data_IF_835510842289
#
_entry.id   IF_835510842289
#
_cell.length_a   1.000
_cell.length_b   1.000
_cell.length_c   1.000
_cell.angle_alpha   90.00
_cell.angle_beta   90.00
_cell.angle_gamma   90.00
#
_symmetry.space_group_name_H-M   'P 1'
#
loop_
_entity.id
_entity.type
_entity.pdbx_description
1 polymer ?
#
# COMPACT_ATOMS: atom_id res chain seq x y z
N UNK A 1 45.24 -0.92 -7.41
CA UNK A 1 44.66 -0.67 -5.65
C UNK A 1 43.73 0.67 -5.77
N UNK A 2 44.14 1.92 -5.89
CA UNK A 2 43.37 3.09 -6.37
C UNK A 2 41.91 2.78 -7.43
N UNK A 3 42.73 2.12 -8.60
CA UNK A 3 41.50 2.11 -9.36
C UNK A 3 39.96 1.10 -9.51
N UNK A 4 40.83 0.10 -8.57
CA UNK A 4 39.69 -1.25 -8.00
C UNK A 4 38.92 -0.56 -6.86
N UNK A 5 39.50 0.63 -6.15
CA UNK A 5 38.87 1.24 -4.89
C UNK A 5 37.60 1.78 -5.20
N UNK A 6 37.91 3.11 -6.19
CA UNK A 6 36.68 3.52 -6.91
C UNK A 6 35.86 2.96 -7.90
N UNK A 7 36.11 2.15 -8.54
CA UNK A 7 34.58 0.85 -8.81
C UNK A 7 34.10 0.59 -8.08
N UNK A 8 34.90 -0.13 -7.04
CA UNK A 8 33.92 -0.66 -5.90
C UNK A 8 33.03 0.29 -5.14
N UNK A 9 33.62 1.69 -4.50
CA UNK A 9 32.80 2.74 -4.41
C UNK A 9 31.50 3.06 -5.11
N UNK A 10 32.08 2.73 -6.49
CA UNK A 10 30.53 2.98 -7.02
C UNK A 10 30.04 1.96 -7.42
N UNK A 11 30.32 0.82 -7.50
CA UNK A 11 29.49 0.13 -7.31
C UNK A 11 28.40 0.15 -5.91
N UNK A 12 28.98 0.50 -5.14
CA UNK A 12 28.07 0.05 -3.43
C UNK A 12 27.27 1.23 -3.42
N UNK A 13 27.60 2.87 -4.02
CA UNK A 13 26.85 3.94 -4.34
C UNK A 13 25.33 3.31 -5.42
N UNK A 14 25.51 2.79 -6.32
CA UNK A 14 24.72 2.04 -6.89
C UNK A 14 23.41 1.16 -6.25
N UNK A 15 23.77 0.60 -5.56
CA UNK A 15 23.19 0.01 -4.31
C UNK A 15 21.98 0.30 -3.66
N UNK A 16 22.06 2.24 -3.41
CA UNK A 16 21.18 2.58 -2.57
C UNK A 16 19.67 2.11 -3.48
N UNK A 17 19.51 1.20 -2.69
CA UNK A 17 17.86 1.17 -2.16
C UNK A 17 17.19 1.82 -2.56
N UNK A 18 16.08 0.94 -3.04
CA UNK A 18 14.67 1.31 -3.64
C UNK A 18 14.07 1.44 -2.32
N UNK A 19 13.83 2.15 -1.19
CA UNK A 19 12.83 2.17 -0.88
C UNK A 19 11.59 3.14 -0.47
N UNK A 20 11.23 2.40 -1.35
CA UNK A 20 9.85 2.63 -2.01
C UNK A 20 8.57 3.39 -0.86
N UNK A 21 8.44 4.69 -0.40
CA UNK A 21 7.55 5.22 0.28
C UNK A 21 6.57 5.20 -0.70
N UNK A 22 5.56 3.85 0.25
CA UNK A 22 3.84 3.86 -0.33
C UNK A 22 3.50 5.00 0.72
N UNK A 23 2.67 6.04 -0.42
CA UNK A 23 1.75 7.03 -0.13
C UNK A 23 0.79 6.39 1.18
N UNK A 24 0.11 6.69 1.90
CA UNK A 24 -1.02 6.77 2.15
C UNK A 24 -2.52 6.62 1.67
N UNK A 25 -3.25 5.66 1.10
CA UNK A 25 -4.89 6.21 0.89
C UNK A 25 -5.46 7.43 0.85
N UNK A 26 -5.95 8.21 -0.41
CA UNK A 26 -6.50 9.48 0.23
C UNK A 26 -7.91 9.28 1.15
N UNK A 27 -8.68 8.00 0.71
CA UNK A 27 -10.38 7.54 1.18
C UNK A 27 -9.65 6.40 2.61
N UNK A 28 -9.10 7.12 3.40
CA UNK A 28 -8.92 6.32 4.58
C UNK A 28 -9.63 6.37 5.77
N UNK A 29 -10.32 5.82 6.42
CA UNK A 29 -10.87 5.62 8.04
C UNK A 29 -10.20 5.93 8.65
N UNK A 30 -10.86 6.98 9.64
CA UNK A 30 -10.50 7.39 10.71
C UNK A 30 -9.61 5.96 11.51
N UNK A 31 -10.28 4.88 11.80
CA UNK A 31 -9.96 3.83 12.48
C UNK A 31 -8.80 3.42 11.86
N UNK A 32 -8.59 2.89 10.72
CA UNK A 32 -7.48 2.35 9.51
C UNK A 32 -6.32 3.58 10.34
N UNK A 33 -6.60 4.95 9.79
CA UNK A 33 -5.59 5.71 10.60
C UNK A 33 -4.45 5.72 11.29
N UNK A 34 -5.73 5.42 12.39
CA UNK A 34 -5.08 5.08 13.98
C UNK A 34 -4.05 3.86 13.76
N UNK A 35 -4.51 3.14 13.13
CA UNK A 35 -3.80 1.02 13.43
C UNK A 35 -2.74 1.58 12.88
N UNK A 36 -2.93 2.41 11.58
CA UNK A 36 -1.53 2.35 10.70
C UNK A 36 -0.29 3.20 11.46
N UNK A 37 -0.92 4.11 12.66
CA UNK A 37 -0.14 4.85 12.86
C UNK A 37 1.15 4.37 14.08
N UNK A 38 0.19 3.48 14.65
CA UNK A 38 0.83 2.29 15.39
C UNK A 38 1.75 1.11 14.67
N UNK A 39 0.90 0.97 13.32
CA UNK A 39 1.50 -0.82 12.28
C UNK A 39 2.92 -0.29 11.70
N UNK A 40 2.55 1.53 11.27
CA UNK A 40 3.90 1.62 10.72
C UNK A 40 5.10 1.01 11.48
N UNK A 41 5.33 1.29 12.93
CA UNK A 41 6.14 1.22 13.65
C UNK A 41 6.71 -0.07 13.93
N UNK A 42 5.75 -1.10 14.73
CA UNK A 42 6.06 -2.23 15.14
C UNK A 42 5.49 -3.22 14.08
N UNK A 43 5.32 -3.20 12.95
CA UNK A 43 4.95 -4.10 11.54
C UNK A 43 4.91 -3.30 10.70
N UNK A 44 6.15 -2.74 10.22
CA UNK A 44 6.06 -2.52 9.20
C UNK A 44 5.55 -2.73 7.64
N UNK A 45 6.09 -4.31 7.79
CA UNK A 45 6.13 -5.53 6.67
C UNK A 45 4.45 -5.08 6.48
N UNK A 46 3.61 -5.61 7.71
CA UNK A 46 1.73 -5.60 7.37
C UNK A 46 1.57 -4.33 6.74
N UNK A 47 1.94 -2.94 7.02
CA UNK A 47 1.59 -1.75 6.55
C UNK A 47 2.04 -1.65 4.75
N UNK A 48 3.59 -2.47 4.55
CA UNK A 48 3.34 -1.96 3.09
C UNK A 48 3.08 -2.68 2.10
N UNK A 49 2.60 -4.11 2.99
CA UNK A 49 1.94 -5.43 1.65
C UNK A 49 0.32 -5.18 2.03
N UNK A 50 0.04 -4.34 2.87
CA UNK A 50 -1.47 -3.51 2.66
C UNK A 50 -1.10 -2.44 1.47
N UNK A 51 -0.42 -1.49 1.56
CA UNK A 51 -0.46 -0.83 0.74
C UNK A 51 0.19 -0.85 -0.57
N UNK A 52 0.85 -1.91 -0.73
CA UNK A 52 0.40 -3.31 -2.22
C UNK A 52 -0.39 -3.47 -2.78
N UNK A 53 -1.36 -3.98 -1.91
CA UNK A 53 -2.69 -4.56 -2.22
C UNK A 53 -3.56 -4.09 -3.21
N UNK A 54 -4.69 -4.30 -3.41
CA UNK A 54 -6.31 -3.85 -4.16
C UNK A 54 -6.99 -3.11 -2.70
N UNK A 55 -6.74 -3.92 -1.86
CA UNK A 55 -7.25 -3.37 -0.74
C UNK A 55 -7.09 -1.57 -0.65
N UNK A 56 -5.82 -1.58 -0.28
CA UNK A 56 -5.23 -0.39 -0.21
C UNK A 56 -5.80 0.90 -1.10
N UNK A 57 -5.91 0.02 -2.72
CA UNK A 57 -5.91 1.05 -2.90
C UNK A 57 -7.35 1.41 -4.23
N UNK A 58 -8.13 1.24 -3.64
CA UNK A 58 -10.03 0.38 -4.53
C UNK A 58 -10.89 0.33 -3.77
N UNK A 59 -12.04 1.19 -3.86
CA UNK A 59 -13.19 1.64 -2.56
C UNK A 59 -14.12 0.05 -2.85
N UNK A 60 -14.65 -0.14 -2.20
CA UNK A 60 -15.85 -1.21 -2.56
C UNK A 60 -16.93 -0.64 -3.17
N UNK A 61 -17.13 1.01 -3.84
CA UNK A 61 -17.84 1.48 -4.41
C UNK A 61 -17.47 1.59 -6.05
N UNK A 62 -16.11 1.74 -6.27
CA UNK A 62 -14.73 1.46 -7.08
C UNK A 62 -15.23 0.48 -7.80
N UNK A 63 -14.92 -0.54 -6.69
CA UNK A 63 -14.66 -2.16 -6.84
C UNK A 63 -15.80 -2.49 -7.69
N UNK A 64 -16.90 -2.20 -6.94
CA UNK A 64 -18.51 -3.01 -7.58
C UNK A 64 -18.71 -2.28 -9.51
N UNK A 65 -18.10 -1.39 -9.34
CA UNK A 65 -18.17 -0.23 -10.72
C UNK A 65 -18.17 -1.31 -11.52
N UNK A 66 -16.67 -2.04 -11.41
CA UNK A 66 -15.91 -2.81 -12.84
C UNK A 66 -16.84 -4.02 -13.42
N UNK A 67 -16.47 -4.37 -14.39
CA UNK A 67 -16.65 -5.50 -14.97
C UNK A 67 -17.34 -6.89 -14.32
N UNK A 68 -17.84 -8.17 -14.85
CA UNK A 68 -18.22 -8.48 -13.88
C UNK A 68 -17.06 -9.59 -13.52
N UNK A 69 -15.84 -9.46 -14.44
CA UNK A 69 -15.01 -10.79 -14.16
C UNK A 69 -13.45 -9.81 -13.16
N UNK A 70 -13.67 -8.68 -13.31
CA UNK A 70 -13.03 -7.18 -12.86
C UNK A 70 -13.13 -6.97 -11.20
N UNK A 71 -14.57 -6.88 -11.29
CA UNK A 71 -15.19 -6.17 -10.10
C UNK A 71 -14.66 -6.85 -8.32
N UNK A 72 -14.21 -8.11 -8.47
CA UNK A 72 -13.90 -9.31 -7.01
C UNK A 72 -14.65 -8.54 -5.98
N UNK A 73 -16.26 -8.25 -6.31
CA UNK A 73 -16.58 -7.75 -5.09
C UNK A 73 -17.70 -8.89 -5.55
N UNK A 74 -18.58 -10.32 -4.39
CA UNK A 74 -19.72 -11.13 -4.31
C UNK A 74 -21.00 -10.39 -3.72
N UNK A 75 -20.86 -9.47 -2.93
CA UNK A 75 -22.40 -8.92 -2.78
C UNK A 75 -22.81 -7.76 -3.38
N UNK A 76 -24.13 -8.14 -2.99
CA UNK A 76 -24.89 -6.79 -4.12
C UNK A 76 -24.98 -5.85 -3.00
N UNK A 77 -24.61 -5.59 -1.63
CA UNK A 77 -25.02 -4.55 -0.87
C UNK A 77 -23.95 -4.61 -0.05
N UNK A 78 -23.11 -2.96 -0.03
CA UNK A 78 -22.51 -2.80 0.72
C UNK A 78 -22.67 -1.67 1.60
N UNK A 79 -22.44 -1.49 2.95
CA UNK A 79 -22.64 -0.50 3.70
C UNK A 79 -22.20 1.09 3.82
N UNK A 80 -23.30 1.90 3.47
CA UNK A 80 -22.55 3.30 3.44
C UNK A 80 -21.42 3.81 4.22
N UNK A 81 -21.48 3.45 5.38
CA UNK A 81 -19.95 3.68 5.93
C UNK A 81 -18.56 2.89 5.70
N UNK A 82 -18.66 2.03 4.62
CA UNK A 82 -17.35 0.98 3.74
C UNK A 82 -17.46 1.40 2.41
N UNK A 83 -18.88 2.07 1.51
CA UNK A 83 -18.39 1.74 0.33
C UNK A 83 -17.63 3.06 -0.21
N UNK A 84 -17.32 4.18 0.66
CA UNK A 84 -16.16 4.69 0.09
C UNK A 84 -14.92 5.18 0.75
N UNK A 85 -14.58 4.00 1.64
CA UNK A 85 -13.23 4.29 2.29
C UNK A 85 -12.61 3.29 1.30
N UNK A 86 -11.73 2.92 1.40
CA UNK A 86 -10.37 1.95 1.13
C UNK A 86 -10.76 0.43 1.98
N UNK A 87 -10.35 -0.76 2.33
CA UNK A 87 -10.52 -1.72 2.81
C UNK A 87 -9.67 -1.80 3.65
N UNK A 88 -9.57 -1.67 4.83
CA UNK A 88 -8.24 -1.11 6.15
C UNK A 88 -8.44 -2.32 7.06
N UNK A 89 -7.50 -1.98 7.97
CA UNK A 89 -7.77 -2.46 9.50
C UNK A 89 -9.01 -2.53 10.01
#
# INVERSE_FOLDING_TARGET
MKLVSFFLFLFLLSFNVYSQELELPKNLSPQTKQCIGCHKQYTPGIVFDWLKSRHSKTTPEEGIKKTELEKRISTKNIPDNLSKVVVGC
#
